data_IF_328389786301
#
_entry.id   IF_328389786301
#
_cell.length_a   1.000
_cell.length_b   1.000
_cell.length_c   1.000
_cell.angle_alpha   90.00
_cell.angle_beta   90.00
_cell.angle_gamma   90.00
#
_symmetry.space_group_name_H-M   'P 1'
#
loop_
_entity.id
_entity.type
_entity.pdbx_description
1 polymer ?
#
# COMPACT_ATOMS: atom_id res chain seq x y z
N UNK A 1 0.99 -7.79 3.75
CA UNK A 1 -0.04 -7.60 4.88
C UNK A 1 -1.24 -8.70 4.85
N UNK A 2 -1.58 -9.65 5.70
CA UNK A 2 -2.86 -10.44 5.55
C UNK A 2 -3.84 -9.72 5.59
N UNK A 3 -4.44 -9.98 4.27
CA UNK A 3 -6.28 -8.88 4.66
C UNK A 3 -6.87 -10.14 4.54
N UNK A 4 -7.68 -10.72 5.09
CA UNK A 4 -8.46 -12.05 5.36
C UNK A 4 -7.46 -13.24 4.86
N UNK A 5 -8.10 -13.52 4.07
CA UNK A 5 -7.19 -15.04 2.97
C UNK A 5 -6.46 -14.50 2.33
N UNK A 6 -6.26 -13.22 1.91
CA UNK A 6 -5.57 -12.60 0.66
C UNK A 6 -3.90 -12.03 1.49
N UNK A 7 -3.14 -12.62 0.86
CA UNK A 7 -1.90 -12.00 1.33
C UNK A 7 -1.65 -10.91 -0.03
N UNK A 8 -1.57 -9.52 1.27
CA UNK A 8 -1.35 -8.30 -0.13
C UNK A 8 0.44 -8.46 -0.63
N UNK A 9 1.02 -8.26 -1.06
CA UNK A 9 2.58 -8.38 -1.42
C UNK A 9 3.11 -7.05 -1.22
N UNK A 10 3.28 -6.29 -0.44
CA UNK A 10 3.92 -4.95 -0.16
C UNK A 10 5.36 -4.43 -0.36
N UNK A 11 5.62 -3.68 -1.13
CA UNK A 11 6.85 -3.49 -1.17
C UNK A 11 7.34 -1.92 -0.62
N UNK A 12 7.86 -1.42 0.25
CA UNK A 12 8.63 -0.32 1.22
C UNK A 12 9.88 0.21 0.34
N UNK A 13 9.36 1.54 -0.30
CA UNK A 13 10.66 1.89 -0.87
C UNK A 13 10.56 3.39 0.13
N UNK A 14 11.94 3.86 0.54
CA UNK A 14 12.33 4.36 1.67
C UNK A 14 12.70 5.53 0.71
N UNK A 15 12.85 6.79 1.02
CA UNK A 15 13.24 7.66 0.08
C UNK A 15 13.73 9.12 1.38
N UNK A 16 14.55 9.90 1.35
CA UNK A 16 15.22 10.72 2.25
C UNK A 16 14.70 12.24 1.46
N UNK A 17 14.14 12.31 0.02
CA UNK A 17 13.74 13.56 -0.59
C UNK A 17 12.23 13.43 -0.28
N UNK A 18 11.52 12.55 0.48
CA UNK A 18 10.32 12.73 0.46
C UNK A 18 9.71 12.89 1.52
N UNK A 19 9.19 13.87 2.70
CA UNK A 19 8.29 13.87 3.78
C UNK A 19 7.27 13.33 3.58
N UNK A 20 6.70 13.09 2.71
CA UNK A 20 5.19 12.42 2.74
C UNK A 20 5.13 10.95 2.13
N UNK A 21 4.41 10.56 3.15
CA UNK A 21 3.80 9.06 2.84
C UNK A 21 3.12 8.36 1.89
N UNK A 22 3.19 7.86 0.89
CA UNK A 22 2.35 7.33 -0.27
C UNK A 22 2.12 6.02 -0.35
N UNK A 23 1.12 5.73 -0.74
CA UNK A 23 0.32 4.37 -0.60
C UNK A 23 0.14 4.25 -2.23
N UNK A 24 0.74 3.62 -3.41
CA UNK A 24 0.54 3.20 -4.76
C UNK A 24 0.10 1.76 -4.41
N UNK A 25 -1.34 1.75 -5.23
CA UNK A 25 -2.15 0.31 -5.26
C UNK A 25 -2.03 0.10 -6.88
N UNK A 26 -1.22 -1.02 -6.90
CA UNK A 26 -1.50 -1.67 -8.37
C UNK A 26 -2.25 -2.80 -8.78
N UNK A 27 -2.66 -3.50 -9.74
CA UNK A 27 -3.26 -4.42 -9.94
C UNK A 27 -3.30 -5.85 -8.40
N UNK A 28 -2.09 -6.34 -8.69
CA UNK A 28 -1.65 -7.18 -7.61
C UNK A 28 -0.71 -6.60 -6.82
N UNK A 29 0.08 -5.50 -6.97
CA UNK A 29 1.23 -5.20 -5.91
C UNK A 29 1.00 -3.54 -5.41
N UNK A 30 1.21 -3.77 -3.85
CA UNK A 30 1.03 -2.45 -3.63
C UNK A 30 2.24 -1.97 -2.90
N UNK A 31 2.74 -0.58 -3.40
CA UNK A 31 4.21 0.32 -3.26
C UNK A 31 3.80 0.99 -2.05
N UNK A 32 4.33 1.46 -0.93
CA UNK A 32 4.02 2.06 -0.30
C UNK A 32 5.66 3.31 0.10
N UNK A 33 5.50 4.02 -0.28
CA UNK A 33 6.89 4.82 -0.50
C UNK A 33 6.64 5.79 0.92
N UNK A 34 7.73 6.00 1.87
CA UNK A 34 7.70 6.60 2.96
C UNK A 34 9.06 7.85 3.44
N UNK A 35 9.08 8.65 3.88
CA UNK A 35 10.27 8.71 4.43
C UNK A 35 11.08 7.70 5.26
N UNK A 36 12.18 7.88 5.19
CA UNK A 36 13.50 7.23 5.91
C UNK A 36 13.38 7.11 7.33
N UNK A 37 12.61 8.49 7.77
CA UNK A 37 12.30 8.32 9.65
C UNK A 37 11.25 7.68 10.07
N UNK A 38 10.31 7.12 8.91
CA UNK A 38 9.31 6.30 9.14
C UNK A 38 10.25 4.64 9.41
N UNK A 39 9.33 4.34 10.98
CA UNK A 39 9.81 2.73 10.60
C UNK A 39 9.08 2.03 10.39
N UNK A 40 9.49 0.43 9.42
CA UNK A 40 8.78 -0.66 9.38
C UNK A 40 7.05 -0.31 9.95
N UNK A 41 7.05 -0.67 11.75
CA UNK A 41 6.62 -0.86 11.77
C UNK A 41 5.27 0.56 11.93
N UNK A 42 5.61 1.27 11.71
CA UNK A 42 4.42 2.34 11.73
C UNK A 42 3.87 2.16 10.31
N UNK A 43 4.96 1.97 9.44
CA UNK A 43 4.44 1.65 8.11
C UNK A 43 3.20 0.34 7.78
N UNK A 44 3.34 -0.17 8.78
CA UNK A 44 2.39 -1.94 8.66
C UNK A 44 1.36 -1.22 9.27
N UNK A 45 1.55 -0.31 10.48
CA UNK A 45 0.30 0.31 11.27
C UNK A 45 -0.60 1.12 10.22
N UNK A 46 0.05 1.66 9.50
CA UNK A 46 -0.43 2.88 8.27
C UNK A 46 -1.29 1.74 7.14
N UNK A 47 -0.38 1.16 7.00
CA UNK A 47 -1.24 -0.17 5.64
C UNK A 47 -2.36 -0.74 6.52
N UNK A 48 -1.96 -1.22 7.60
CA UNK A 48 -3.25 -2.00 8.27
C UNK A 48 -4.50 -1.26 8.78
N UNK A 49 -4.21 0.16 8.84
CA UNK A 49 -5.58 0.68 8.96
C UNK A 49 -6.06 1.69 7.52
N UNK A 50 -5.25 1.55 6.85
CA UNK A 50 -5.89 1.59 5.09
C UNK A 50 -5.59 0.57 4.83
N UNK A 51 -6.18 -0.86 5.03
CA UNK A 51 -6.00 -1.80 4.46
C UNK A 51 -7.33 -2.28 3.58
N UNK A 52 -8.71 -1.48 4.09
CA UNK A 52 -9.84 -1.71 3.17
C UNK A 52 -9.84 -0.76 2.52
N UNK A 53 -9.30 0.57 2.37
CA UNK A 53 -8.86 1.70 1.27
C UNK A 53 -7.70 1.17 0.49
N UNK A 54 -7.14 0.50 0.63
CA UNK A 54 -6.28 -0.61 -0.37
C UNK A 54 -7.01 -1.39 -1.25
N UNK A 55 -7.83 -2.50 -0.32
CA UNK A 55 -8.72 -3.64 -1.23
C UNK A 55 -9.93 -3.00 -2.28
N UNK A 56 -10.44 -1.86 -1.27
CA UNK A 56 -11.77 -0.86 -2.37
C UNK A 56 -10.43 -0.28 -4.06
N UNK A 57 -9.49 -0.16 -3.37
CA UNK A 57 -9.07 0.76 -4.78
C UNK A 57 -8.26 -0.74 -5.84
N UNK A 58 -7.98 -1.69 -5.53
CA UNK A 58 -7.41 -2.80 -6.06
C UNK A 58 -8.97 -3.35 -6.92
N UNK A 59 -9.99 -3.42 -6.22
CA UNK A 59 -11.06 -3.48 -6.83
C UNK A 59 -11.91 -2.35 -7.92
N UNK A 60 -11.19 -1.09 -7.74
CA UNK A 60 -11.56 -0.58 -8.66
C UNK A 60 -10.82 -0.78 -9.89
N UNK A 61 -9.37 -1.02 -9.64
CA UNK A 61 -8.22 -0.50 -11.17
C UNK A 61 -9.16 -2.15 -11.57
N UNK A 62 -9.14 -3.20 -11.03
CA UNK A 62 -9.72 -4.32 -11.65
C UNK A 62 -10.84 -3.99 -12.63
N UNK A 63 -11.97 -3.35 -11.84
CA UNK A 63 -13.00 -2.91 -12.69
C UNK A 63 -12.44 -2.45 -13.82
N UNK A 64 -11.73 -1.03 -13.41
CA UNK A 64 -11.41 -0.50 -14.59
C UNK A 64 -10.50 -0.88 -15.84
N UNK A 65 -9.84 -1.81 -15.48
CA UNK A 65 -8.98 -2.61 -16.52
C UNK A 65 -10.06 -3.42 -17.63
N UNK A 66 -11.24 -3.11 -17.10
CA UNK A 66 -12.12 -4.29 -18.21
C UNK A 66 -12.63 -3.00 -19.45
N UNK A 67 -12.41 -2.38 -20.08
CA UNK A 67 -12.60 -1.48 -20.56
C UNK A 67 -11.70 -1.78 -21.98
#
# INVERSE_FOLDING_TARGET
>A
VRFGNATIPYSIIKSNRRKTSQITVDKDSVVVRTPISKTTSEIKKIVDGKKKWIFRKQLEFQKQNSV
#
